data_IF_507180849274
#
_entry.id   IF_507180849274
#
_cell.length_a   1.000
_cell.length_b   1.000
_cell.length_c   1.000
_cell.angle_alpha   90.00
_cell.angle_beta   90.00
_cell.angle_gamma   90.00
#
_symmetry.space_group_name_H-M   'P 1'
#
loop_
_entity.id
_entity.type
_entity.pdbx_description
1 polymer ?
#
# COMPACT_ATOMS: atom_id res chain seq x y z
N UNK A 1 -11.44 -19.99 -3.97
CA UNK A 1 -12.23 -18.81 -4.04
C UNK A 1 -12.31 -17.72 -4.60
N UNK A 2 -12.81 -17.02 -5.75
CA UNK A 2 -12.08 -15.78 -6.20
C UNK A 2 -12.23 -14.33 -4.41
N UNK A 3 -11.29 -13.50 -4.60
CA UNK A 3 -11.24 -12.70 -3.40
C UNK A 3 -12.40 -11.72 -4.05
N UNK A 4 -13.04 -11.00 -3.16
CA UNK A 4 -14.72 -10.18 -4.00
C UNK A 4 -13.26 -8.92 -4.03
N UNK A 5 -13.00 -8.03 -5.16
CA UNK A 5 -12.36 -6.89 -5.00
C UNK A 5 -13.31 -5.73 -4.98
N UNK A 6 -13.48 -4.53 -4.10
CA UNK A 6 -14.01 -3.35 -4.04
C UNK A 6 -13.24 -2.20 -4.22
N UNK A 7 -13.87 -1.49 -5.26
CA UNK A 7 -12.99 0.09 -5.63
C UNK A 7 -13.34 1.14 -4.93
N UNK A 8 -11.79 2.02 -5.11
CA UNK A 8 -12.05 3.37 -4.05
C UNK A 8 -12.00 3.87 -5.25
N UNK A 9 -12.29 5.30 -5.64
CA UNK A 9 -11.69 6.34 -6.50
C UNK A 9 -11.06 7.33 -5.10
N UNK A 10 -9.92 7.66 -5.56
CA UNK A 10 -9.36 9.33 -5.10
C UNK A 10 -8.98 10.27 -5.81
N UNK A 11 -9.28 10.88 -5.89
CA UNK A 11 -8.88 12.86 -6.34
C UNK A 11 -7.52 12.83 -5.57
N UNK A 12 -6.59 12.71 -6.66
CA UNK A 12 -4.62 12.80 -5.71
C UNK A 12 -4.44 14.26 -5.46
N UNK A 13 -3.75 14.59 -4.93
CA UNK A 13 -3.19 16.05 -4.65
C UNK A 13 -1.97 16.34 -6.33
N UNK A 14 -2.03 17.52 -6.34
CA UNK A 14 -0.29 17.56 -7.41
C UNK A 14 0.22 17.38 -6.53
N UNK A 15 0.71 17.84 -5.16
CA UNK A 15 2.10 17.00 -4.49
C UNK A 15 2.47 15.85 -4.83
N UNK A 16 1.62 15.43 -4.87
CA UNK A 16 1.49 13.88 -4.24
C UNK A 16 2.29 12.95 -5.81
N UNK A 17 1.51 13.63 -6.78
CA UNK A 17 1.34 13.46 -8.48
C UNK A 17 3.31 14.02 -8.42
N UNK A 18 3.22 14.96 -8.70
CA UNK A 18 4.46 15.86 -8.98
C UNK A 18 5.82 14.73 -7.69
N UNK A 19 5.89 14.02 -6.42
CA UNK A 19 6.46 13.55 -6.02
C UNK A 19 6.72 12.36 -6.76
N UNK A 20 5.46 11.20 -7.30
CA UNK A 20 5.47 10.16 -7.75
C UNK A 20 6.69 10.48 -9.47
N UNK A 21 5.97 11.28 -10.16
CA UNK A 21 7.12 11.76 -11.57
C UNK A 21 8.42 12.10 -11.11
N UNK A 22 8.94 12.64 -10.06
CA UNK A 22 10.29 12.77 -9.90
C UNK A 22 11.22 12.00 -9.58
N UNK A 23 10.40 10.59 -9.14
CA UNK A 23 11.54 9.48 -8.74
C UNK A 23 10.48 8.60 -9.59
N UNK A 24 10.11 8.81 -10.84
CA UNK A 24 9.79 8.05 -12.11
C UNK A 24 8.81 6.75 -11.55
N UNK A 25 8.32 6.77 -10.62
CA UNK A 25 7.19 6.02 -10.24
C UNK A 25 5.52 6.39 -10.24
N UNK A 26 4.88 5.37 -10.67
CA UNK A 26 2.87 5.81 -10.71
C UNK A 26 2.42 5.83 -9.64
N UNK A 27 1.53 6.70 -8.87
CA UNK A 27 0.69 6.93 -7.75
C UNK A 27 0.13 5.34 -7.51
N UNK A 28 -0.40 5.05 -8.13
CA UNK A 28 -0.36 3.16 -7.88
C UNK A 28 -0.14 2.19 -7.46
N UNK A 29 1.67 2.39 -8.11
CA UNK A 29 2.38 1.96 -7.67
C UNK A 29 2.91 1.89 -5.79
N UNK A 30 2.75 3.07 -5.96
CA UNK A 30 3.03 3.92 -4.29
C UNK A 30 2.03 3.34 -3.75
N UNK A 31 0.81 3.57 -3.66
CA UNK A 31 -0.42 3.29 -2.83
C UNK A 31 -0.55 1.49 -2.84
N UNK A 32 -0.51 0.93 -3.75
CA UNK A 32 -0.58 -0.47 -3.88
C UNK A 32 0.74 -1.28 -2.81
N UNK A 33 1.81 -0.36 -2.89
CA UNK A 33 2.87 -0.87 -1.83
C UNK A 33 2.92 -0.72 -0.54
N UNK A 34 2.19 0.40 -0.39
CA UNK A 34 2.16 1.12 1.08
C UNK A 34 0.80 -0.40 1.73
N UNK A 35 -0.19 0.03 1.42
CA UNK A 35 -1.57 -1.56 1.14
C UNK A 35 -1.05 -2.53 1.51
N UNK A 36 -0.09 -2.94 0.95
CA UNK A 36 0.28 -4.59 0.93
C UNK A 36 1.25 -4.41 1.91
N UNK A 37 2.55 -3.70 2.40
CA UNK A 37 3.05 -3.64 3.62
C UNK A 37 2.18 -3.53 4.72
N UNK A 38 1.24 -2.46 4.79
CA UNK A 38 0.23 -2.45 6.17
C UNK A 38 -0.63 -3.69 6.18
N UNK A 39 -0.75 -4.32 5.31
CA UNK A 39 -1.56 -5.63 5.05
C UNK A 39 -1.14 -6.70 5.27
N UNK A 40 0.30 -6.84 4.81
CA UNK A 40 1.62 -7.89 4.78
C UNK A 40 0.93 -8.83 3.92
N UNK A 41 0.88 -8.18 2.76
CA UNK A 41 0.40 -9.14 1.71
C UNK A 41 1.60 -9.27 0.73
N UNK A 42 2.05 -10.33 1.17
CA UNK A 42 3.33 -10.98 0.30
C UNK A 42 2.62 -11.85 -1.54
N UNK A 43 3.81 -11.39 -2.01
CA UNK A 43 4.00 -12.16 -3.45
C UNK A 43 4.99 -12.92 -3.41
N UNK A 44 5.24 -14.19 -3.94
CA UNK A 44 6.62 -15.10 -3.52
C UNK A 44 6.86 -15.35 -4.87
N UNK A 45 8.15 -15.46 -5.17
CA UNK A 45 8.59 -15.46 -6.37
C UNK A 45 8.09 -17.29 -7.33
N UNK A 46 7.94 -18.08 -6.53
CA UNK A 46 6.92 -19.66 -6.71
C UNK A 46 5.93 -19.37 -6.48
N UNK A 47 4.89 -18.41 -6.28
CA UNK A 47 3.72 -18.13 -6.20
C UNK A 47 3.26 -16.76 -6.26
N UNK A 48 3.68 -16.25 -7.14
CA UNK A 48 3.15 -14.20 -7.90
C UNK A 48 1.92 -14.37 -7.69
N UNK A 49 2.00 -13.21 -7.09
CA UNK A 49 0.03 -13.08 -7.09
C UNK A 49 -0.82 -12.11 -7.85
N UNK A 50 -1.92 -12.47 -8.90
CA UNK A 50 -2.36 -12.12 -9.72
C UNK A 50 -3.21 -11.07 -9.41
N UNK A 51 -3.30 -10.10 -8.50
CA UNK A 51 -3.61 -8.92 -8.22
C UNK A 51 -3.21 -7.56 -8.16
N UNK A 52 -1.57 -7.81 -8.53
CA UNK A 52 -0.33 -6.88 -8.07
C UNK A 52 -0.31 -5.92 -6.65
N UNK A 53 -0.37 -6.66 -6.13
CA UNK A 53 -0.26 -6.43 -4.26
C UNK A 53 1.10 -7.19 -4.09
N UNK A 54 2.72 -6.52 -3.73
CA UNK A 54 2.77 -7.37 -3.30
C UNK A 54 3.78 -6.06 -1.66
N UNK A 55 4.41 -6.94 -0.55
CA UNK A 55 4.77 -6.48 0.07
C UNK A 55 6.77 -5.84 -0.26
N UNK A 56 7.15 -4.73 -0.21
CA UNK A 56 8.45 -4.29 -0.16
C UNK A 56 9.61 -4.94 0.67
N UNK A 57 8.88 -5.00 1.76
CA UNK A 57 10.15 -6.19 2.84
C UNK A 57 9.19 -5.96 3.69
N UNK A 58 10.23 -6.78 4.97
CA UNK A 58 9.80 -6.72 6.23
C UNK A 58 10.22 -5.39 7.11
N UNK A 59 10.90 -4.49 6.68
CA UNK A 59 11.43 -3.85 7.47
C UNK A 59 9.50 -2.28 6.88
N UNK A 60 9.65 -2.17 5.76
CA UNK A 60 8.56 -1.93 5.23
C UNK A 60 7.75 -1.92 6.00
N UNK A 61 7.11 -3.28 6.07
CA UNK A 61 5.74 -4.01 7.04
C UNK A 61 5.69 -2.52 8.20
N UNK A 62 6.91 -3.12 8.92
CA UNK A 62 6.99 -2.88 10.55
C UNK A 62 6.99 -0.94 10.52
N UNK A 63 7.72 -0.37 9.65
CA UNK A 63 7.44 1.03 9.17
C UNK A 63 6.20 1.85 9.22
N UNK A 64 5.13 0.73 8.08
CA UNK A 64 3.53 1.15 7.68
C UNK A 64 3.09 1.29 8.70
N UNK A 65 3.33 0.21 9.70
CA UNK A 65 2.64 -0.20 10.95
C UNK A 65 2.85 0.37 12.21
N UNK A 66 4.12 1.05 12.07
CA UNK A 66 4.46 2.05 13.03
C UNK A 66 3.69 3.17 12.95
N UNK A 67 4.25 4.35 11.52
CA UNK A 67 3.18 4.83 10.84
C UNK A 67 1.58 4.98 11.78
N UNK A 68 0.65 3.78 10.79
CA UNK A 68 -0.61 3.81 11.14
C UNK A 68 -0.80 3.43 13.02
N UNK A 69 -0.30 3.00 13.59
CA UNK A 69 -0.30 2.96 14.56
C UNK A 69 -0.20 4.46 15.62
N UNK A 70 0.85 5.28 15.04
CA UNK A 70 1.41 6.53 15.86
C UNK A 70 0.67 7.56 15.16
N UNK A 71 -0.65 7.25 14.18
CA UNK A 71 -1.79 8.17 13.68
C UNK A 71 -2.39 7.96 14.58
N UNK A 72 -2.83 7.14 15.13
CA UNK A 72 -3.97 6.70 16.03
C UNK A 72 -5.14 5.75 15.14
N UNK A 73 -4.64 5.41 14.31
CA UNK A 73 -6.21 4.99 13.24
C UNK A 73 -6.57 3.78 13.95
N UNK A 74 -5.84 2.68 14.52
CA UNK A 74 -6.32 1.95 15.69
C UNK A 74 -7.45 2.62 16.65
N UNK A 75 -7.53 3.36 16.97
CA UNK A 75 -8.55 4.25 17.86
C UNK A 75 -9.22 5.17 17.68
N UNK A 76 -9.06 5.57 16.17
CA UNK A 76 -9.97 6.66 15.91
C UNK A 76 -11.44 6.89 15.95
N UNK A 77 -11.98 5.65 15.76
CA UNK A 77 -13.35 5.44 15.96
C UNK A 77 -13.93 4.83 16.63
N UNK A 78 -13.20 4.45 18.01
CA UNK A 78 -13.23 3.29 19.35
C UNK A 78 -14.12 4.10 20.03
#
# INVERSE_FOLDING_TARGET
MPRPRRNLTLKLPDEFIALCRQDGVTPEIVLRGFIADLCEIQSYVAAPRADGYASNGSDERSMAWDYYERVGYPWWNK
#
